data_IF_738952019799
#
_entry.id   IF_738952019799
#
_cell.length_a   1.000
_cell.length_b   1.000
_cell.length_c   1.000
_cell.angle_alpha   90.00
_cell.angle_beta   90.00
_cell.angle_gamma   90.00
#
_symmetry.space_group_name_H-M   'P 1'
#
loop_
_entity.id
_entity.type
_entity.pdbx_description
1 polymer ?
#
# COMPACT_ATOMS: atom_id res chain seq x y z
N UNK A 1 6.34 0.45 -23.95
CA UNK A 1 4.97 0.97 -23.84
C UNK A 1 5.26 1.13 -22.08
N UNK A 2 4.98 2.64 -21.66
CA UNK A 2 5.24 2.49 -20.28
C UNK A 2 3.80 2.69 -20.11
N UNK A 3 2.89 1.51 -19.14
CA UNK A 3 1.90 1.35 -19.11
C UNK A 3 2.00 2.10 -17.59
N UNK A 4 1.62 3.36 -17.55
CA UNK A 4 1.39 4.15 -15.94
C UNK A 4 0.39 2.85 -15.71
N UNK A 5 0.83 2.31 -14.19
CA UNK A 5 -0.30 1.93 -13.19
C UNK A 5 -0.66 2.70 -12.42
N UNK A 6 -1.79 3.25 -12.66
CA UNK A 6 -2.63 3.57 -12.27
C UNK A 6 -2.64 3.58 -10.45
N UNK A 7 -1.40 4.57 -10.21
CA UNK A 7 -1.48 4.46 -8.26
C UNK A 7 -2.65 5.22 -8.19
N UNK A 8 -3.53 4.78 -7.77
CA UNK A 8 -4.64 5.38 -7.27
C UNK A 8 -4.17 5.38 -5.74
N UNK A 9 -3.65 6.72 -5.78
CA UNK A 9 -3.47 7.67 -4.29
C UNK A 9 -4.80 7.58 -3.53
N UNK A 10 -5.66 6.48 -3.24
CA UNK A 10 -6.17 6.63 -2.39
C UNK A 10 -6.04 6.61 -0.85
N UNK A 11 -5.31 8.20 -0.36
CA UNK A 11 -5.14 8.17 0.64
C UNK A 11 -3.96 9.63 1.31
N UNK A 12 -4.02 10.50 0.09
CA UNK A 12 -4.03 11.91 0.78
C UNK A 12 -5.11 12.08 1.65
N UNK A 13 -5.03 11.87 2.82
CA UNK A 13 -6.46 11.21 3.44
C UNK A 13 -7.32 11.81 3.89
N UNK A 14 -8.37 12.24 2.88
CA UNK A 14 -9.87 12.97 3.06
C UNK A 14 -10.19 12.86 4.48
N UNK A 15 -9.83 11.90 5.61
CA UNK A 15 -10.05 12.09 6.53
C UNK A 15 -9.11 13.14 7.67
N UNK A 16 -7.96 12.82 7.64
CA UNK A 16 -7.24 13.81 7.41
C UNK A 16 -7.20 15.58 7.67
N UNK A 17 -7.86 15.80 6.06
CA UNK A 17 -8.23 16.84 5.50
C UNK A 17 -9.43 17.13 5.91
N UNK A 18 -10.28 16.43 6.74
CA UNK A 18 -11.34 16.58 7.21
C UNK A 18 -11.48 17.10 8.73
N UNK A 19 -10.11 16.61 9.75
CA UNK A 19 -9.82 17.12 10.75
C UNK A 19 -9.97 15.65 11.58
N UNK A 20 -10.25 14.27 11.15
CA UNK A 20 -10.38 13.24 12.22
C UNK A 20 -9.19 13.06 12.01
N UNK A 21 -8.99 12.98 13.73
CA UNK A 21 -7.76 11.79 14.62
C UNK A 21 -7.57 10.84 14.16
N UNK A 22 -6.69 9.79 14.16
CA UNK A 22 -6.72 8.45 14.04
C UNK A 22 -5.80 8.19 15.02
N UNK A 23 -5.74 6.69 15.49
CA UNK A 23 -4.78 6.33 16.08
C UNK A 23 -3.22 5.87 15.84
N UNK A 24 -2.68 6.83 16.27
CA UNK A 24 -1.11 6.57 16.13
C UNK A 24 -0.57 7.65 14.68
N UNK A 25 -0.95 8.21 14.62
CA UNK A 25 -1.25 9.62 13.88
C UNK A 25 -0.98 11.05 14.41
N UNK A 26 -0.09 11.52 13.90
CA UNK A 26 0.58 12.83 14.60
C UNK A 26 0.28 14.03 13.64
N UNK A 27 -0.17 14.03 12.73
CA UNK A 27 0.02 14.88 11.65
C UNK A 27 -1.28 16.17 11.84
N UNK A 28 -2.07 15.86 12.24
CA UNK A 28 -3.64 16.35 12.78
C UNK A 28 -4.17 16.68 14.17
N UNK A 29 -3.18 15.64 14.77
CA UNK A 29 -3.71 16.26 16.57
C UNK A 29 -3.02 14.49 16.71
N UNK A 30 -3.25 14.11 18.46
CA UNK A 30 -2.74 12.91 19.16
C UNK A 30 -3.95 12.68 19.91
N UNK A 31 -4.90 13.27 19.82
CA UNK A 31 -6.71 12.60 20.25
C UNK A 31 -7.03 10.91 20.19
N UNK A 32 -6.67 10.37 18.81
CA UNK A 32 -6.93 9.25 18.98
C UNK A 32 -8.06 8.58 18.53
N UNK A 33 -8.97 9.38 18.04
CA UNK A 33 -10.46 9.16 17.98
C UNK A 33 -11.00 8.10 17.18
N UNK A 34 -9.86 7.97 15.98
CA UNK A 34 -10.73 6.72 14.80
C UNK A 34 -9.66 5.77 14.74
N UNK A 35 -9.97 4.98 14.55
CA UNK A 35 -8.65 3.66 13.85
C UNK A 35 -9.63 3.21 12.41
N UNK A 36 -8.96 2.39 11.72
CA UNK A 36 -9.61 2.15 10.01
C UNK A 36 -8.89 0.77 9.93
N UNK A 37 -8.93 -0.21 9.16
CA UNK A 37 -8.55 -1.50 8.88
C UNK A 37 -9.29 -2.48 9.98
N UNK A 38 -7.61 -3.19 9.93
CA UNK A 38 -7.82 -4.30 10.88
C UNK A 38 -9.12 -5.36 10.63
N UNK A 39 -9.40 -5.41 9.47
CA UNK A 39 -10.77 -6.23 9.20
C UNK A 39 -11.99 -5.69 9.94
N UNK A 40 -12.21 -4.53 10.06
CA UNK A 40 -13.12 -3.98 10.48
C UNK A 40 -13.86 -2.88 10.24
N UNK A 41 -14.97 -3.07 9.84
CA UNK A 41 -16.09 -1.49 9.19
C UNK A 41 -16.37 -1.94 8.18
N UNK A 42 -15.97 -2.89 7.48
CA UNK A 42 -16.16 -3.22 5.70
C UNK A 42 -15.14 -2.72 5.02
N UNK A 43 -13.87 -1.86 6.02
CA UNK A 43 -12.82 -1.02 5.75
C UNK A 43 -13.01 0.40 5.49
N UNK A 44 -13.97 0.79 6.46
CA UNK A 44 -14.72 1.96 6.58
C UNK A 44 -13.61 2.47 8.08
N UNK A 45 -13.13 3.99 8.45
CA UNK A 45 -13.24 3.86 9.73
C UNK A 45 -14.59 3.97 11.28
N UNK A 46 -13.67 3.49 11.88
CA UNK A 46 -14.46 3.24 13.57
C UNK A 46 -13.80 4.21 14.11
N UNK A 47 -14.77 3.75 15.71
CA UNK A 47 -14.80 4.98 16.70
C UNK A 47 -13.37 4.06 17.32
N UNK A 48 -12.03 4.57 17.89
CA UNK A 48 -11.43 3.65 18.36
C UNK A 48 -11.41 3.09 19.70
N UNK A 49 -12.08 3.64 20.57
CA UNK A 49 -13.24 3.16 21.62
C UNK A 49 -13.68 1.78 21.92
N UNK A 50 -13.87 1.59 20.48
CA UNK A 50 -15.12 0.62 20.11
C UNK A 50 -13.77 -0.87 20.00
N UNK A 51 -12.75 -0.27 19.54
CA UNK A 51 -11.98 -1.53 19.96
C UNK A 51 -10.77 -1.19 20.35
N UNK A 52 -10.41 -0.73 21.88
CA UNK A 52 -9.32 -0.04 22.23
C UNK A 52 -8.21 -0.18 22.26
N UNK A 53 -7.85 -2.26 21.62
CA UNK A 53 -6.51 -3.07 22.38
C UNK A 53 -6.56 -3.14 20.42
N UNK A 54 -6.90 -3.24 19.27
CA UNK A 54 -6.65 -3.09 17.98
C UNK A 54 -5.58 -1.76 17.48
N UNK A 55 -4.83 -2.15 17.04
CA UNK A 55 -3.25 -1.29 16.58
C UNK A 55 -3.98 -0.45 15.73
N UNK A 56 -3.26 0.54 15.83
CA UNK A 56 -2.92 1.62 14.66
C UNK A 56 -2.86 1.04 13.20
N UNK A 57 -3.77 1.04 11.73
CA UNK A 57 -3.15 0.71 11.19
C UNK A 57 -2.44 1.42 10.15
N UNK A 58 -0.95 1.74 9.85
CA UNK A 58 -0.61 2.15 9.94
C UNK A 58 0.04 3.43 8.26
N UNK A 59 -0.03 4.16 8.28
CA UNK A 59 -0.15 4.66 6.69
C UNK A 59 1.28 4.73 6.15
N UNK A 60 1.31 3.64 4.85
CA UNK A 60 2.11 3.69 4.00
C UNK A 60 2.07 4.70 3.07
N UNK A 61 2.46 5.61 2.91
CA UNK A 61 2.98 7.02 1.62
C UNK A 61 3.58 6.26 0.58
N UNK A 62 2.67 5.99 -0.54
CA UNK A 62 3.69 5.63 -1.77
C UNK A 62 3.81 7.39 -2.57
N UNK A 63 4.82 6.95 -3.45
CA UNK A 63 5.49 8.56 -3.84
C UNK A 63 5.46 7.84 -5.65
N UNK A 64 5.28 6.49 -5.42
CA UNK A 64 5.52 5.95 -7.14
C UNK A 64 5.22 4.43 -6.75
N UNK A 65 4.36 4.05 -8.07
CA UNK A 65 4.55 2.52 -8.25
C UNK A 65 4.38 2.78 -9.98
N UNK A 66 5.31 2.16 -10.40
CA UNK A 66 5.59 1.49 -12.04
C UNK A 66 6.06 0.23 -12.39
N UNK A 67 5.56 0.14 -13.32
CA UNK A 67 6.04 -1.38 -14.22
C UNK A 67 6.85 -0.99 -15.44
N UNK A 68 8.39 -1.66 -15.21
CA UNK A 68 9.00 -0.95 -16.18
C UNK A 68 9.53 -2.35 -17.09
N UNK A 69 9.43 -2.48 -18.25
CA UNK A 69 10.21 -3.53 -18.97
C UNK A 69 12.20 -3.71 -18.88
N UNK A 70 12.73 -4.35 -18.48
CA UNK A 70 14.38 -4.82 -18.18
C UNK A 70 14.43 -5.42 -18.31
N UNK A 71 15.94 -6.26 -19.12
CA UNK A 71 16.12 -7.27 -19.30
C UNK A 71 15.58 -8.41 -20.24
N UNK A 72 13.99 -7.62 -20.62
CA UNK A 72 13.24 -8.72 -21.15
C UNK A 72 12.19 -9.07 -19.95
N UNK A 73 12.46 -8.76 -19.13
CA UNK A 73 11.33 -9.35 -17.67
C UNK A 73 10.57 -8.01 -17.36
N UNK A 74 9.70 -8.06 -17.04
CA UNK A 74 8.88 -6.73 -15.89
C UNK A 74 8.98 -6.85 -14.76
N UNK A 75 9.63 -5.33 -14.44
CA UNK A 75 10.37 -5.17 -13.19
C UNK A 75 9.37 -3.72 -12.66
N UNK A 76 8.74 -4.23 -11.53
CA UNK A 76 7.96 -3.35 -10.59
C UNK A 76 9.34 -2.47 -9.44
N UNK A 77 8.90 -1.23 -9.84
CA UNK A 77 9.61 0.18 -9.63
C UNK A 77 8.44 0.83 -8.41
N UNK A 78 9.00 0.99 -7.13
CA UNK A 78 8.31 1.69 -5.62
C UNK A 78 8.99 2.47 -4.89
N UNK A 79 8.21 3.75 -4.34
CA UNK A 79 8.87 4.51 -3.58
C UNK A 79 7.72 4.72 -2.74
N UNK A 80 8.26 4.45 -1.40
CA UNK A 80 7.81 4.96 -0.36
C UNK A 80 8.30 6.33 0.01
N UNK A 81 7.54 7.32 0.40
CA UNK A 81 7.93 8.51 0.85
C UNK A 81 7.90 7.97 2.58
N UNK A 82 6.95 7.73 3.42
CA UNK A 82 7.36 6.91 4.49
C UNK A 82 6.70 6.11 5.13
N UNK A 83 6.89 4.94 6.04
CA UNK A 83 6.11 4.01 6.45
C UNK A 83 6.49 4.00 7.87
N UNK A 84 5.29 2.89 8.51
CA UNK A 84 5.25 3.05 9.25
C UNK A 84 4.29 1.52 10.13
N UNK A 85 5.27 0.96 10.94
CA UNK A 85 5.55 -0.69 11.04
C UNK A 85 5.19 -1.39 9.82
N UNK A 86 5.72 -0.76 8.67
CA UNK A 86 5.76 -1.58 7.98
C UNK A 86 6.11 -2.99 7.32
N UNK A 87 6.02 -4.35 7.36
CA UNK A 87 6.53 -5.89 7.63
C UNK A 87 7.17 -5.74 6.15
N UNK A 88 6.31 -5.42 5.10
CA UNK A 88 6.88 -6.22 3.79
C UNK A 88 5.84 -6.01 2.81
N UNK A 89 5.96 -6.52 1.32
CA UNK A 89 5.21 -6.21 0.35
C UNK A 89 4.85 -7.89 -0.40
N UNK A 90 3.28 -7.81 -0.44
CA UNK A 90 3.10 -9.04 -1.25
C UNK A 90 2.71 -8.24 -2.60
N UNK A 91 2.96 -8.88 -4.08
CA UNK A 91 3.20 -8.38 -5.48
C UNK A 91 1.95 -9.47 -5.87
N UNK A 92 0.78 -8.28 -6.14
CA UNK A 92 -0.51 -9.25 -6.96
C UNK A 92 -0.21 -8.87 -8.40
N UNK A 93 -0.77 -9.90 -9.02
CA UNK A 93 -0.74 -9.78 -10.35
C UNK A 93 -2.07 -10.18 -11.03
N UNK A 94 -2.54 -9.72 -11.97
CA UNK A 94 -4.06 -10.23 -12.60
C UNK A 94 -4.05 -10.04 -14.13
N UNK A 95 -4.74 -10.53 -15.01
CA UNK A 95 -5.17 -10.60 -16.71
C UNK A 95 -6.43 -9.77 -16.70
N UNK A 96 -7.05 -9.18 -16.07
CA UNK A 96 -7.92 -8.34 -15.92
C UNK A 96 -8.18 -7.39 -14.47
N UNK A 97 -8.41 -6.37 -14.64
CA UNK A 97 -8.84 -4.82 -14.04
C UNK A 97 -9.03 -5.11 -12.29
N UNK A 98 -9.87 -6.30 -12.45
CA UNK A 98 -9.86 -7.09 -10.71
C UNK A 98 -9.57 -7.72 -9.77
N UNK A 99 -9.39 -6.96 -8.74
CA UNK A 99 -7.89 -7.17 -8.05
C UNK A 99 -8.65 -8.85 -6.84
N UNK A 100 -9.49 -8.69 -6.91
CA UNK A 100 -10.15 -10.30 -6.09
C UNK A 100 -9.88 -11.69 -7.08
N UNK A 101 -9.16 -11.12 -8.67
CA UNK A 101 -9.08 -12.26 -9.66
C UNK A 101 -7.38 -11.97 -9.53
N UNK A 102 -6.97 -11.08 -8.90
CA UNK A 102 -5.81 -11.31 -8.90
C UNK A 102 -5.14 -12.69 -7.91
N UNK A 103 -3.70 -12.94 -8.55
CA UNK A 103 -2.68 -14.23 -8.00
C UNK A 103 -1.50 -13.17 -7.52
N UNK A 104 -1.17 -13.41 -5.82
CA UNK A 104 0.15 -13.00 -5.75
C UNK A 104 1.38 -13.90 -6.51
N UNK A 105 1.90 -13.34 -6.09
CA UNK A 105 3.35 -13.71 -7.29
C UNK A 105 4.97 -13.76 -6.86
N UNK A 106 5.11 -12.85 -5.89
CA UNK A 106 5.67 -12.87 -4.89
C UNK A 106 6.47 -14.32 -4.13
N UNK A 107 6.76 -15.28 -3.71
CA UNK A 107 6.93 -16.93 -2.67
C UNK A 107 7.41 -16.04 -1.43
N UNK A 108 8.27 -15.13 -1.61
CA UNK A 108 8.77 -14.40 0.06
C UNK A 108 8.39 -12.97 -0.20
N UNK A 109 7.87 -12.84 1.11
CA UNK A 109 7.80 -11.60 1.39
C UNK A 109 8.52 -10.59 1.74
N UNK A 110 8.34 -9.22 0.77
CA UNK A 110 10.09 -8.53 0.26
C UNK A 110 9.56 -7.68 1.59
N UNK A 111 10.84 -7.58 2.48
CA UNK A 111 11.27 -7.09 3.65
C UNK A 111 10.67 -5.50 3.03
N UNK A 112 9.43 -4.87 4.16
CA UNK A 112 9.73 -3.55 4.55
C UNK A 112 10.50 -2.59 5.48
N UNK A 113 10.70 -1.37 5.30
CA UNK A 113 11.86 -0.77 6.22
C UNK A 113 11.29 -0.41 7.60
N UNK A 114 10.24 -0.95 8.20
CA UNK A 114 9.57 -0.90 9.34
C UNK A 114 8.61 0.26 9.62
N UNK A 115 9.71 1.48 10.32
CA UNK A 115 8.84 2.51 10.31
C UNK A 115 10.21 3.43 9.83
N UNK A 116 9.91 4.44 9.38
CA UNK A 116 10.65 5.40 8.60
C UNK A 116 9.96 6.49 8.14
N UNK A 117 11.07 7.76 8.43
CA UNK A 117 10.21 9.23 7.07
C UNK A 117 10.53 9.44 6.19
N UNK A 118 11.60 8.44 6.00
CA UNK A 118 13.03 8.92 4.88
C UNK A 118 12.70 7.92 4.02
N UNK A 119 12.00 8.54 2.42
CA UNK A 119 12.17 7.78 1.09
C UNK A 119 12.68 6.19 0.85
N UNK A 120 12.22 5.17 0.70
CA UNK A 120 12.43 3.81 0.40
C UNK A 120 12.10 3.36 -0.67
N UNK A 121 12.65 2.84 -1.45
CA UNK A 121 13.07 2.35 -3.08
C UNK A 121 13.00 0.52 -2.90
N UNK A 122 11.91 0.40 -4.11
CA UNK A 122 11.76 -0.88 -3.80
C UNK A 122 11.77 -1.66 -5.29
N UNK A 123 12.19 -2.59 -5.33
CA UNK A 123 11.96 -3.72 -6.67
C UNK A 123 11.44 -4.83 -6.82
N UNK A 124 10.79 -5.28 -7.40
CA UNK A 124 10.80 -6.96 -7.68
C UNK A 124 10.32 -7.00 -9.60
N UNK A 125 11.06 -8.25 -9.83
CA UNK A 125 11.22 -8.77 -10.81
C UNK A 125 9.99 -10.06 -11.15
N UNK A 126 9.54 -9.95 -12.23
CA UNK A 126 8.52 -10.70 -12.42
C UNK A 126 8.73 -11.71 -13.69
N UNK A 127 9.53 -13.10 -13.05
CA UNK A 127 9.90 -14.08 -14.22
C UNK A 127 9.05 -14.88 -15.04
N UNK A 128 7.74 -14.59 -14.93
CA UNK A 128 6.95 -15.27 -15.52
C UNK A 128 6.31 -14.71 -16.69
N UNK A 129 6.31 -15.39 -18.13
CA UNK A 129 5.91 -14.94 -19.27
C UNK A 129 4.92 -14.39 -19.10
N UNK A 130 4.60 -12.93 -19.66
CA UNK A 130 3.73 -12.11 -19.56
C UNK A 130 2.46 -12.48 -20.99
N UNK A 131 1.28 -12.22 -20.32
CA UNK A 131 -0.10 -11.71 -21.19
C UNK A 131 -0.40 -10.37 -21.53
N UNK A 132 -0.63 -9.82 -22.95
CA UNK A 132 -1.06 -8.76 -22.86
C UNK A 132 -2.54 -8.64 -21.85
N UNK A 133 -2.27 -7.42 -21.47
CA UNK A 133 -3.15 -6.54 -20.46
C UNK A 133 -3.10 -7.25 -18.81
N UNK A 134 -1.42 -7.28 -18.71
CA UNK A 134 -1.41 -7.46 -17.45
C UNK A 134 -1.34 -6.35 -16.26
N UNK A 135 -1.85 -6.18 -15.22
CA UNK A 135 -2.60 -5.27 -14.04
C UNK A 135 -1.70 -6.19 -12.76
N UNK A 136 -1.20 -4.89 -12.21
CA UNK A 136 -0.21 -5.05 -11.17
C UNK A 136 -0.85 -4.61 -10.07
N UNK A 137 -0.43 -4.59 -8.39
CA UNK A 137 -0.47 -4.15 -7.11
C UNK A 137 0.09 -4.50 -5.90
#
# INVERSE_FOLDING_TARGET
MTTNALVYNYTTNIYLNGGWDFKGETTNGTDNIWNIGNGKNNGYPYFDWEYPDDPATLPVILSTFTVQYLNESPTLCWTTQSESNNLGWNVYRSETDIFEEATQINTELIPGAGTTSEPTDYIYEDESELMENTEYW
#
